data_IF_455555787848
#
_entry.id   IF_455555787848
#
_cell.length_a   1.000
_cell.length_b   1.000
_cell.length_c   1.000
_cell.angle_alpha   90.00
_cell.angle_beta   90.00
_cell.angle_gamma   90.00
#
_symmetry.space_group_name_H-M   'P 1'
#
loop_
_entity.id
_entity.type
_entity.pdbx_description
1 polymer ?
#
# COMPACT_ATOMS: atom_id res chain seq x y z
N UNK A 1 -8.18 34.45 -7.65
CA UNK A 1 -7.80 32.69 -7.59
C UNK A 1 -8.21 32.04 -8.86
N UNK A 2 -8.26 30.50 -9.27
CA UNK A 2 -8.49 30.07 -10.54
C UNK A 2 -9.62 29.12 -10.59
N UNK A 3 -10.33 29.08 -11.41
CA UNK A 3 -11.51 28.08 -11.38
C UNK A 3 -11.71 26.82 -12.78
N UNK A 4 -11.84 25.98 -12.10
CA UNK A 4 -12.30 24.68 -13.71
C UNK A 4 -13.85 25.05 -13.87
N UNK A 5 -14.48 25.22 -15.25
CA UNK A 5 -15.75 25.33 -15.40
C UNK A 5 -15.98 24.16 -16.05
N UNK A 6 -17.60 24.04 -15.88
CA UNK A 6 -18.02 23.26 -16.60
C UNK A 6 -18.04 22.81 -18.50
N UNK A 7 -18.23 22.50 -19.09
CA UNK A 7 -17.75 22.81 -20.54
C UNK A 7 -18.78 23.44 -20.81
N UNK A 8 -20.06 23.83 -20.46
CA UNK A 8 -20.84 24.47 -21.22
C UNK A 8 -20.72 25.70 -20.79
N UNK A 9 -20.13 26.00 -19.50
CA UNK A 9 -19.89 27.53 -18.94
C UNK A 9 -18.64 27.82 -19.82
N UNK A 10 -17.70 27.11 -19.99
CA UNK A 10 -16.28 27.54 -20.77
C UNK A 10 -16.80 28.15 -22.33
N UNK A 11 -18.04 27.01 -22.82
CA UNK A 11 -18.39 27.94 -24.44
C UNK A 11 -19.03 29.26 -24.16
N UNK A 12 -19.73 29.27 -22.74
CA UNK A 12 -20.19 30.72 -23.09
C UNK A 12 -19.57 31.67 -22.63
N UNK A 13 -18.61 31.42 -21.39
CA UNK A 13 -17.29 32.58 -21.29
C UNK A 13 -16.44 33.06 -22.45
N UNK A 14 -16.01 32.16 -23.32
CA UNK A 14 -15.61 32.04 -23.59
C UNK A 14 -16.21 32.85 -25.47
N UNK A 15 -17.37 32.68 -25.93
CA UNK A 15 -17.95 33.42 -26.51
C UNK A 15 -18.23 35.06 -26.31
N UNK A 16 -18.77 34.90 -24.81
CA UNK A 16 -18.83 35.99 -24.65
C UNK A 16 -17.55 37.07 -24.64
N UNK A 17 -16.63 36.14 -24.51
CA UNK A 17 -14.98 36.85 -24.61
C UNK A 17 -14.59 37.37 -26.10
N UNK A 18 -15.18 37.11 -26.61
CA UNK A 18 -15.01 36.44 -28.53
C UNK A 18 -15.97 37.85 -29.14
N UNK A 19 -17.47 37.76 -28.14
CA UNK A 19 -18.20 39.21 -28.54
C UNK A 19 -17.64 40.27 -28.25
N UNK A 20 -17.02 41.07 -26.62
CA UNK A 20 -16.42 42.02 -26.08
C UNK A 20 -15.72 42.75 -26.69
N UNK A 21 -14.85 41.58 -27.53
CA UNK A 21 -13.45 42.35 -27.82
C UNK A 21 -13.37 42.54 -29.61
N UNK A 22 -14.98 41.97 -30.27
CA UNK A 22 -15.48 42.38 -31.68
C UNK A 22 -14.10 41.66 -32.22
N UNK A 23 -13.69 40.25 -32.11
CA UNK A 23 -12.68 39.32 -32.85
C UNK A 23 -13.69 38.15 -33.51
N UNK A 24 -12.90 37.71 -35.10
CA UNK A 24 -13.64 36.49 -35.40
C UNK A 24 -12.95 35.45 -35.22
N UNK A 25 -11.47 35.17 -34.60
CA UNK A 25 -10.94 34.18 -34.09
C UNK A 25 -10.03 34.32 -32.78
N UNK A 26 -9.70 32.58 -32.33
CA UNK A 26 -9.29 32.95 -30.89
C UNK A 26 -7.85 33.20 -30.94
N UNK A 27 -7.53 33.62 -32.03
CA UNK A 27 -5.98 33.99 -32.30
C UNK A 27 -5.87 34.99 -31.96
N UNK A 28 -6.79 36.49 -32.56
CA UNK A 28 -6.94 37.86 -32.33
C UNK A 28 -7.65 37.68 -31.16
N UNK A 29 -8.37 36.97 -30.46
CA UNK A 29 -8.97 36.86 -28.87
C UNK A 29 -7.48 36.86 -28.29
N UNK A 30 -6.83 36.22 -28.38
CA UNK A 30 -5.32 36.09 -27.19
C UNK A 30 -4.43 37.23 -27.68
N UNK A 31 -4.54 37.95 -29.31
CA UNK A 31 -3.75 39.01 -29.03
C UNK A 31 -4.33 40.50 -28.34
N UNK A 32 -5.43 40.49 -28.62
CA UNK A 32 -6.71 41.42 -27.37
C UNK A 32 -6.68 41.74 -26.31
N UNK A 33 -6.18 40.60 -25.58
CA UNK A 33 -6.11 40.17 -24.08
C UNK A 33 -4.32 39.68 -23.43
N UNK A 34 -3.76 40.01 -24.82
CA UNK A 34 -2.13 39.62 -24.48
C UNK A 34 -1.74 38.45 -23.43
N UNK A 35 -2.72 37.13 -23.97
CA UNK A 35 -2.39 35.86 -23.64
C UNK A 35 -1.93 34.84 -24.34
N UNK A 36 -0.87 34.29 -24.09
CA UNK A 36 -0.57 33.45 -25.33
C UNK A 36 -1.85 32.62 -26.35
N UNK A 37 -2.24 32.63 -27.44
CA UNK A 37 -2.86 31.31 -27.79
C UNK A 37 -2.94 29.79 -27.10
N UNK A 38 -2.07 29.32 -27.63
CA UNK A 38 -2.76 28.01 -26.71
C UNK A 38 -3.06 27.72 -25.28
N UNK A 39 -2.71 28.70 -24.56
CA UNK A 39 -2.98 29.13 -23.23
C UNK A 39 -4.59 29.59 -23.05
N UNK A 40 -5.39 30.19 -24.06
CA UNK A 40 -6.78 30.32 -24.49
C UNK A 40 -7.18 28.97 -24.98
N UNK A 41 -6.22 28.46 -26.02
CA UNK A 41 -6.87 27.43 -26.07
C UNK A 41 -7.17 26.12 -25.34
N UNK A 42 -6.05 26.42 -24.06
CA UNK A 42 -6.41 25.00 -23.18
C UNK A 42 -7.37 25.46 -22.00
N UNK A 43 -7.79 26.12 -21.91
CA UNK A 43 -8.66 27.37 -21.04
C UNK A 43 -10.36 26.73 -21.43
N UNK A 44 -10.47 26.89 -22.59
CA UNK A 44 -11.58 26.97 -23.88
C UNK A 44 -12.00 25.32 -23.90
N UNK A 45 -10.82 24.53 -24.31
CA UNK A 45 -10.88 22.98 -24.13
C UNK A 45 -11.01 22.53 -22.51
N UNK A 46 -10.71 23.15 -21.97
CA UNK A 46 -10.69 22.59 -20.46
C UNK A 46 -9.39 21.62 -20.13
N UNK A 47 -8.10 21.50 -20.56
CA UNK A 47 -7.04 21.10 -20.20
C UNK A 47 -6.17 22.38 -18.88
N UNK A 48 -6.75 23.19 -18.58
CA UNK A 48 -6.57 24.35 -17.70
C UNK A 48 -7.51 24.81 -16.60
N UNK A 49 -7.13 25.46 -15.71
CA UNK A 49 -7.97 26.37 -15.06
C UNK A 49 -7.55 27.91 -15.13
N UNK A 50 -9.10 28.61 -14.99
CA UNK A 50 -8.97 29.90 -16.05
C UNK A 50 -8.94 30.98 -14.89
N UNK A 51 -7.85 32.09 -14.50
CA UNK A 51 -7.83 32.85 -13.55
C UNK A 51 -8.94 33.73 -13.34
N UNK A 52 -9.53 34.18 -12.09
CA UNK A 52 -10.01 34.48 -11.41
C UNK A 52 -10.33 36.43 -12.49
N UNK A 53 -9.44 36.85 -12.91
CA UNK A 53 -9.36 38.22 -13.34
C UNK A 53 -10.20 38.19 -14.13
N UNK A 54 -10.27 36.97 -15.52
CA UNK A 54 -10.93 36.99 -17.05
C UNK A 54 -11.92 36.72 -16.22
N UNK A 55 -12.61 35.87 -15.43
CA UNK A 55 -14.15 35.83 -14.93
C UNK A 55 -14.48 37.00 -14.48
N UNK A 56 -14.12 37.41 -13.87
CA UNK A 56 -14.65 39.02 -13.92
C UNK A 56 -14.98 39.54 -14.41
N UNK A 57 -14.71 39.54 -15.79
CA UNK A 57 -15.38 40.70 -16.85
C UNK A 57 -16.59 40.12 -17.06
N UNK A 58 -17.46 38.39 -16.68
CA UNK A 58 -18.33 37.67 -17.76
C UNK A 58 -19.86 38.38 -16.90
N UNK A 59 -20.37 38.96 -17.05
CA UNK A 59 -21.77 39.35 -16.27
C UNK A 59 -22.67 38.18 -16.09
N UNK A 60 -22.63 37.07 -15.97
CA UNK A 60 -23.28 35.93 -16.13
C UNK A 60 -22.89 34.36 -14.69
N UNK A 61 -23.77 34.59 -14.24
CA UNK A 61 -23.52 33.11 -13.73
C UNK A 61 -23.39 31.98 -14.54
N UNK A 62 -21.22 31.34 -14.03
CA UNK A 62 -21.87 30.07 -14.24
C UNK A 62 -21.74 29.25 -13.77
N UNK A 63 -21.25 27.93 -14.34
CA UNK A 63 -21.19 26.77 -12.66
C UNK A 63 -19.86 26.17 -12.76
N UNK A 64 -19.21 25.98 -11.95
CA UNK A 64 -17.57 25.78 -11.58
C UNK A 64 -18.10 24.57 -10.71
N UNK A 65 -17.07 23.76 -11.87
CA UNK A 65 -16.46 22.24 -11.14
C UNK A 65 -15.61 22.16 -9.94
N UNK A 66 -14.37 22.91 -10.16
CA UNK A 66 -13.41 22.82 -9.27
C UNK A 66 -12.79 24.38 -8.95
N UNK A 67 -12.44 24.47 -8.09
CA UNK A 67 -11.47 26.57 -7.77
C UNK A 67 -10.43 25.84 -6.98
N UNK A 68 -9.07 26.76 -6.95
CA UNK A 68 -7.87 26.92 -6.94
C UNK A 68 -7.64 27.81 -6.06
N UNK A 69 -6.44 27.96 -5.28
CA UNK A 69 -5.49 29.01 -5.16
C UNK A 69 -4.78 29.54 -6.40
N UNK A 70 -4.27 31.11 -6.58
CA UNK A 70 -3.80 31.63 -8.17
C UNK A 70 -2.46 30.60 -8.55
N UNK A 71 -1.97 30.35 -7.71
CA UNK A 71 -0.27 29.54 -7.44
C UNK A 71 -0.39 28.04 -7.78
N UNK A 72 -1.85 27.58 -7.93
CA UNK A 72 -2.10 26.30 -7.87
C UNK A 72 -1.50 26.02 -9.37
N UNK A 73 -0.85 24.77 -9.23
CA UNK A 73 0.19 24.33 -10.59
C UNK A 73 1.41 24.84 -10.70
N UNK A 74 1.66 26.03 -10.43
CA UNK A 74 2.70 26.45 -10.62
C UNK A 74 3.67 25.69 -9.19
N UNK A 75 4.46 25.11 -9.82
CA UNK A 75 5.58 23.97 -8.72
C UNK A 75 5.97 25.17 -8.09
N UNK A 76 5.55 25.40 -6.64
CA UNK A 76 7.10 25.44 -5.56
C UNK A 76 7.95 24.47 -5.49
N UNK A 77 8.23 24.96 -6.63
CA UNK A 77 9.55 23.23 -6.80
C UNK A 77 10.90 24.70 -6.28
N UNK A 78 11.55 24.03 -4.91
CA UNK A 78 12.10 24.89 -3.95
C UNK A 78 13.11 25.33 -4.66
N UNK A 79 13.53 26.52 -5.02
CA UNK A 79 15.09 27.38 -5.27
C UNK A 79 16.27 26.84 -3.42
N UNK A 80 15.71 26.12 -3.01
CA UNK A 80 16.79 25.39 -2.05
C UNK A 80 17.13 24.38 -2.02
N UNK A 81 16.88 23.79 -3.24
CA UNK A 81 17.38 22.11 -3.17
C UNK A 81 17.84 21.81 -4.50
N UNK A 82 17.37 22.54 -5.51
CA UNK A 82 17.46 22.69 -6.93
C UNK A 82 19.05 23.33 -7.60
N UNK A 83 19.09 24.71 -7.65
CA UNK A 83 20.14 25.39 -8.18
C UNK A 83 21.31 24.73 -8.72
N UNK A 84 21.99 23.92 -7.70
CA UNK A 84 23.65 23.22 -8.25
C UNK A 84 22.72 22.12 -8.62
N UNK A 85 21.92 21.65 -8.85
CA UNK A 85 21.85 20.13 -9.70
C UNK A 85 21.46 20.69 -11.17
N UNK A 86 20.44 21.23 -11.24
CA UNK A 86 19.92 22.10 -12.54
C UNK A 86 21.24 22.74 -13.46
N UNK A 87 22.01 23.14 -13.05
CA UNK A 87 23.98 23.71 -13.48
C UNK A 87 24.28 22.52 -13.36
N UNK A 88 24.59 21.76 -12.68
CA UNK A 88 25.34 20.39 -12.92
C UNK A 88 25.11 19.65 -14.08
N UNK A 89 23.29 19.13 -14.08
CA UNK A 89 23.26 18.75 -15.12
C UNK A 89 23.04 19.68 -17.06
N UNK A 90 22.82 20.97 -16.45
CA UNK A 90 22.60 21.58 -17.64
C UNK A 90 24.75 21.63 -17.95
N UNK A 91 25.46 22.11 -16.89
CA UNK A 91 26.46 21.87 -17.82
C UNK A 91 27.42 20.12 -18.01
N UNK A 92 26.91 19.44 -17.26
CA UNK A 92 26.75 17.96 -18.39
C UNK A 92 26.02 17.54 -19.14
N UNK A 93 25.08 18.24 -19.50
CA UNK A 93 24.12 17.90 -20.63
C UNK A 93 25.04 18.78 -21.88
N UNK A 94 25.82 20.03 -21.69
CA UNK A 94 26.48 20.63 -22.47
C UNK A 94 27.67 19.93 -22.50
N UNK A 95 28.55 19.17 -21.41
CA UNK A 95 29.22 18.25 -21.71
C UNK A 95 29.12 17.09 -22.66
N UNK A 96 27.97 16.04 -22.19
CA UNK A 96 27.31 15.24 -23.47
C UNK A 96 27.41 15.93 -24.57
N UNK A 97 26.93 17.02 -25.14
CA UNK A 97 26.75 17.80 -26.38
C UNK A 97 28.26 18.16 -26.96
N UNK A 98 28.96 18.31 -26.15
CA UNK A 98 30.24 18.90 -26.15
C UNK A 98 31.49 17.72 -26.38
N UNK A 99 31.45 16.51 -25.69
CA UNK A 99 32.94 15.65 -25.53
C UNK A 99 32.04 14.38 -25.76
N UNK A 100 33.69 13.56 -26.02
CA UNK A 100 33.19 12.43 -26.30
C UNK A 100 32.97 11.00 -25.50
N UNK A 101 32.98 10.03 -25.13
CA UNK A 101 32.12 9.08 -24.09
C UNK A 101 32.89 8.70 -23.18
N UNK A 102 34.86 9.13 -22.92
CA UNK A 102 35.18 9.44 -22.22
C UNK A 102 35.20 10.27 -21.42
N UNK A 103 35.17 11.19 -21.67
CA UNK A 103 34.67 12.69 -20.58
C UNK A 103 33.53 12.33 -19.76
N UNK A 104 32.87 11.94 -20.43
CA UNK A 104 31.46 11.23 -19.41
C UNK A 104 32.07 10.24 -18.63
N UNK A 105 32.87 9.47 -19.17
CA UNK A 105 32.73 8.14 -17.94
C UNK A 105 33.74 8.92 -17.01
N UNK A 106 34.33 9.93 -17.31
CA UNK A 106 35.44 10.17 -16.01
C UNK A 106 34.48 11.62 -15.21
N UNK A 107 33.62 11.83 -15.70
CA UNK A 107 32.49 13.27 -14.59
C UNK A 107 31.87 11.75 -14.06
N UNK A 108 30.95 11.00 -14.75
CA UNK A 108 30.36 9.63 -13.99
C UNK A 108 31.10 9.27 -12.47
N UNK A 109 31.98 8.83 -12.84
CA UNK A 109 33.51 8.53 -11.89
C UNK A 109 33.47 9.50 -10.29
N UNK A 110 33.77 10.74 -11.19
CA UNK A 110 33.79 11.92 -10.04
C UNK A 110 32.66 12.45 -9.42
N UNK A 111 31.01 12.10 -9.99
CA UNK A 111 30.05 12.73 -9.38
C UNK A 111 29.22 11.80 -9.54
N UNK A 112 28.86 10.84 -9.59
CA UNK A 112 27.59 9.97 -10.14
C UNK A 112 27.29 9.12 -9.22
N UNK A 113 28.32 9.54 -7.53
CA UNK A 113 27.85 8.41 -6.44
C UNK A 113 27.00 9.73 -5.64
N UNK A 114 27.34 10.82 -5.95
CA UNK A 114 26.55 12.04 -5.25
C UNK A 114 25.36 12.19 -5.91
N UNK A 115 25.23 12.11 -7.08
CA UNK A 115 24.35 12.65 -8.12
C UNK A 115 22.83 11.23 -7.64
N UNK A 116 23.78 10.20 -7.72
CA UNK A 116 22.82 9.22 -7.21
C UNK A 116 21.90 8.71 -5.81
N UNK A 117 23.40 9.72 -4.96
CA UNK A 117 22.16 9.69 -3.28
C UNK A 117 21.57 10.80 -3.35
N UNK A 118 21.50 11.89 -3.99
CA UNK A 118 20.75 12.94 -3.59
C UNK A 118 19.51 12.52 -5.13
N UNK A 119 19.27 11.98 -6.07
CA UNK A 119 18.26 11.32 -6.58
C UNK A 119 17.62 10.25 -5.71
N UNK A 120 18.30 9.35 -4.56
CA UNK A 120 17.45 8.18 -4.14
C UNK A 120 17.17 9.26 -2.59
N UNK A 121 17.29 10.34 -2.14
CA UNK A 121 17.12 10.89 -1.03
C UNK A 121 15.27 11.52 -1.54
N UNK A 122 15.79 12.01 -2.89
CA UNK A 122 14.13 12.65 -3.48
C UNK A 122 13.20 11.68 -3.99
N UNK A 123 13.58 10.70 -4.21
CA UNK A 123 12.82 9.42 -4.13
C UNK A 123 12.06 8.95 -3.21
N UNK A 124 12.54 8.86 -2.12
CA UNK A 124 12.54 8.52 -0.92
C UNK A 124 11.53 9.55 0.07
N UNK A 125 11.98 11.17 -0.21
CA UNK A 125 10.67 11.82 0.75
C UNK A 125 9.97 11.96 -0.13
N UNK A 126 9.50 11.69 -1.29
CA UNK A 126 8.32 11.59 -2.15
C UNK A 126 7.44 10.28 -1.67
N UNK A 127 7.89 9.71 -1.34
CA UNK A 127 7.19 8.29 -0.92
C UNK A 127 7.00 8.52 0.36
N UNK A 128 8.06 8.92 1.39
CA UNK A 128 7.36 9.43 2.86
C UNK A 128 6.19 10.39 2.68
N UNK A 129 5.66 11.25 1.83
CA UNK A 129 4.80 12.27 1.60
C UNK A 129 4.03 11.95 1.15
N UNK A 130 3.71 11.08 0.23
CA UNK A 130 2.35 10.14 -0.28
C UNK A 130 2.10 9.01 0.81
N UNK A 131 3.32 8.89 1.66
CA UNK A 131 2.35 7.84 2.54
C UNK A 131 2.07 8.73 3.50
N UNK A 132 2.57 9.57 4.13
CA UNK A 132 1.98 10.70 5.51
C UNK A 132 0.72 11.37 4.92
N UNK A 133 0.57 11.56 3.02
CA UNK A 133 -0.64 12.15 2.67
C UNK A 133 -1.93 10.94 2.66
N UNK A 134 -1.70 10.01 2.47
CA UNK A 134 -2.54 8.71 2.86
C UNK A 134 -2.49 8.20 4.21
N UNK A 135 -2.28 8.80 4.82
CA UNK A 135 -2.42 8.40 6.92
C UNK A 135 -3.13 9.64 7.29
N UNK A 136 -2.65 10.63 6.54
CA UNK A 136 -3.52 11.81 7.47
C UNK A 136 -5.21 11.87 6.43
N UNK A 137 -5.35 11.18 5.26
CA UNK A 137 -6.37 11.50 4.32
C UNK A 137 -7.34 10.48 5.22
N UNK A 138 -6.50 9.25 5.63
CA UNK A 138 -7.40 8.29 6.51
C UNK A 138 -7.32 8.20 8.12
N UNK A 139 -7.19 9.31 8.41
CA UNK A 139 -7.00 9.18 9.67
C UNK A 139 -8.33 9.16 10.60
N UNK A 140 -9.07 9.81 10.08
CA UNK A 140 -10.81 10.11 10.33
C UNK A 140 -11.56 8.31 10.20
N UNK A 141 -10.92 6.83 9.37
CA UNK A 141 -11.15 5.89 9.07
C UNK A 141 -10.72 4.89 10.37
N UNK A 142 -10.03 5.26 11.00
CA UNK A 142 -9.88 4.21 12.04
C UNK A 142 -10.50 4.65 13.33
N UNK A 143 -11.77 4.28 13.78
CA UNK A 143 -12.34 4.59 14.78
C UNK A 143 -12.26 3.18 16.33
N UNK A 144 -11.94 2.37 16.16
CA UNK A 144 -11.45 1.23 16.86
C UNK A 144 -12.67 0.64 17.66
N UNK A 145 -13.90 0.66 16.30
CA UNK A 145 -14.81 -0.08 16.65
C UNK A 145 -15.12 -1.76 16.99
N UNK A 146 -15.22 -1.72 18.72
CA UNK A 146 -15.45 -3.02 19.14
C UNK A 146 -16.60 -4.21 17.98
N UNK A 147 -16.15 -5.39 17.26
CA UNK A 147 -17.32 -6.02 17.00
C UNK A 147 -17.10 -7.21 17.83
N UNK A 148 -18.44 -7.19 17.84
CA UNK A 148 -19.02 -8.95 18.42
C UNK A 148 -19.36 -9.83 17.40
N UNK A 149 -19.15 -10.99 18.22
CA UNK A 149 -19.14 -12.51 17.59
C UNK A 149 -20.54 -13.25 17.96
N UNK A 150 -21.30 -13.45 17.11
CA UNK A 150 -22.53 -14.44 17.45
C UNK A 150 -21.99 -15.69 17.68
N UNK A 151 -21.44 -16.49 18.89
CA UNK A 151 -20.78 -17.41 19.18
C UNK A 151 -22.44 -18.60 19.95
N UNK A 152 -23.53 -17.38 19.61
CA UNK A 152 -24.86 -18.59 20.51
C UNK A 152 -25.58 -19.61 19.51
N UNK A 153 -24.74 -19.68 17.93
CA UNK A 153 -25.75 -20.88 17.39
C UNK A 153 -24.37 -22.15 18.09
N UNK A 154 -23.39 -22.02 18.47
CA UNK A 154 -22.33 -22.75 18.21
C UNK A 154 -22.75 -24.53 19.52
N UNK A 155 -22.57 -25.15 18.77
CA UNK A 155 -22.38 -26.39 20.10
C UNK A 155 -21.10 -26.96 19.86
N UNK A 156 -20.59 -27.10 21.38
CA UNK A 156 -19.32 -27.89 21.93
C UNK A 156 -19.94 -29.42 21.94
N UNK A 157 -19.21 -29.87 21.31
CA UNK A 157 -19.25 -31.50 21.28
C UNK A 157 -18.44 -31.96 22.74
N UNK A 158 -19.20 -32.89 23.13
CA UNK A 158 -18.57 -33.96 24.51
C UNK A 158 -16.99 -33.56 24.72
N UNK A 159 -16.22 -34.23 23.25
CA UNK A 159 -14.60 -33.55 23.49
C UNK A 159 -14.39 -32.18 23.28
N UNK A 160 -14.86 -31.04 22.71
CA UNK A 160 -14.59 -29.69 23.19
C UNK A 160 -14.92 -29.38 24.68
N UNK A 161 -15.68 -29.99 25.51
CA UNK A 161 -16.24 -29.50 26.88
C UNK A 161 -14.83 -30.30 27.39
N UNK A 162 -14.48 -31.35 27.50
CA UNK A 162 -13.83 -32.15 27.86
C UNK A 162 -12.42 -31.23 27.57
N UNK A 163 -12.24 -30.69 26.50
CA UNK A 163 -10.86 -29.61 26.40
C UNK A 163 -11.31 -28.25 26.97
N UNK A 164 -12.05 -27.81 27.52
CA UNK A 164 -12.01 -26.59 28.28
C UNK A 164 -12.45 -25.52 27.18
N UNK A 165 -12.70 -25.80 26.19
CA UNK A 165 -12.73 -25.29 24.85
C UNK A 165 -13.33 -23.66 25.14
N UNK A 166 -12.59 -22.69 24.73
CA UNK A 166 -13.40 -21.14 25.04
C UNK A 166 -13.35 -20.49 23.10
N UNK A 167 -14.34 -20.05 23.11
CA UNK A 167 -14.60 -19.23 21.87
C UNK A 167 -14.45 -17.80 21.76
N UNK A 168 -13.98 -16.90 21.04
CA UNK A 168 -14.13 -15.79 20.94
C UNK A 168 -15.36 -15.29 20.74
N UNK A 169 -15.27 -14.34 21.77
CA UNK A 169 -16.54 -13.30 21.55
C UNK A 169 -16.98 -11.61 21.16
N UNK A 170 -15.84 -11.50 20.92
CA UNK A 170 -15.01 -10.42 20.39
C UNK A 170 -14.04 -10.60 19.05
N UNK A 171 -13.74 -9.63 18.00
CA UNK A 171 -12.28 -9.24 17.45
C UNK A 171 -11.17 -9.07 17.61
N UNK A 172 -10.46 -10.12 18.13
CA UNK A 172 -9.16 -8.90 18.85
C UNK A 172 -8.21 -9.01 17.90
N UNK A 173 -6.63 -9.05 18.00
CA UNK A 173 -5.95 -8.83 16.75
C UNK A 173 -5.13 -10.39 16.84
N UNK A 174 -5.40 -11.25 18.47
CA UNK A 174 -4.87 -11.98 18.34
C UNK A 174 -5.83 -13.39 17.24
N UNK A 175 -7.15 -12.75 17.53
CA UNK A 175 -7.82 -13.52 16.54
C UNK A 175 -7.83 -13.49 15.15
N UNK A 176 -7.45 -12.19 15.00
CA UNK A 176 -7.33 -11.91 13.31
C UNK A 176 -6.35 -12.16 13.06
N UNK A 177 -4.83 -12.41 13.79
CA UNK A 177 -3.80 -12.87 12.94
C UNK A 177 -3.95 -14.04 12.87
N UNK A 178 -4.22 -14.83 14.24
CA UNK A 178 -5.02 -16.50 13.75
C UNK A 178 -5.64 -16.87 12.22
N UNK A 179 -6.92 -16.03 11.94
CA UNK A 179 -7.62 -15.69 10.43
C UNK A 179 -6.75 -15.44 9.47
N UNK A 180 -4.99 -14.66 9.39
CA UNK A 180 -4.96 -14.57 9.02
C UNK A 180 -3.91 -15.83 8.49
N UNK A 181 -3.58 -16.62 9.57
CA UNK A 181 -2.32 -17.54 9.04
C UNK A 181 -3.63 -18.87 9.00
N UNK A 182 -4.39 -18.76 9.25
CA UNK A 182 -5.62 -19.65 8.46
C UNK A 182 -6.18 -19.74 7.78
N UNK A 183 -6.00 -18.85 6.51
CA UNK A 183 -6.45 -18.13 5.46
C UNK A 183 -5.39 -18.33 4.64
N UNK A 184 -4.00 -18.49 4.94
CA UNK A 184 -3.24 -19.23 4.03
C UNK A 184 -2.53 -20.50 4.10
N UNK A 185 -1.98 -20.73 5.49
CA UNK A 185 -1.63 -22.35 5.39
C UNK A 185 -2.61 -23.31 5.82
N UNK A 186 -4.12 -22.55 6.26
CA UNK A 186 -4.80 -23.36 7.10
C UNK A 186 -5.79 -24.38 6.05
N UNK A 187 -5.96 -25.50 6.58
CA UNK A 187 -7.02 -26.42 6.31
C UNK A 187 -8.47 -26.29 6.76
N UNK A 188 -9.72 -26.81 6.64
CA UNK A 188 -10.72 -26.45 6.87
C UNK A 188 -11.70 -27.68 5.81
N UNK A 189 -12.01 -29.06 7.05
CA UNK A 189 -12.66 -29.42 6.58
C UNK A 189 -13.86 -30.29 7.35
N UNK A 190 -15.20 -30.30 6.85
CA UNK A 190 -16.15 -30.66 7.47
C UNK A 190 -16.57 -32.24 7.75
N UNK A 191 -15.39 -33.07 7.14
CA UNK A 191 -15.00 -34.82 7.65
C UNK A 191 -14.42 -34.89 8.53
N UNK A 192 -14.73 -35.14 9.83
CA UNK A 192 -14.65 -35.58 11.11
C UNK A 192 -14.46 -34.10 11.84
N UNK A 193 -14.60 -32.71 11.10
CA UNK A 193 -14.77 -31.55 12.16
C UNK A 193 -13.06 -31.41 12.00
N UNK A 194 -12.45 -31.47 10.97
CA UNK A 194 -10.54 -31.72 11.08
C UNK A 194 -10.66 -29.91 10.32
N UNK A 195 -9.65 -29.82 11.55
CA UNK A 195 -8.44 -28.39 10.82
C UNK A 195 -7.11 -28.84 11.50
N UNK A 196 -6.47 -27.77 10.47
CA UNK A 196 -5.09 -27.67 10.46
C UNK A 196 -4.59 -26.50 9.88
N UNK A 197 -3.46 -26.42 10.68
CA UNK A 197 -2.37 -25.20 9.90
C UNK A 197 -0.86 -26.03 9.86
N UNK A 198 -0.30 -26.62 8.79
CA UNK A 198 0.81 -26.57 7.83
C UNK A 198 1.37 -25.78 7.34
N UNK A 199 2.98 -25.74 7.93
CA UNK A 199 4.30 -25.22 7.50
C UNK A 199 5.30 -25.84 6.66
N UNK A 200 6.64 -25.38 6.10
CA UNK A 200 7.49 -26.15 6.13
C UNK A 200 8.18 -26.20 7.20
N UNK A 201 8.80 -27.76 7.21
CA UNK A 201 9.49 -28.12 8.16
C UNK A 201 10.76 -27.23 8.66
N UNK A 202 10.86 -26.11 7.67
CA UNK A 202 12.14 -25.32 8.27
C UNK A 202 11.24 -23.98 9.35
N UNK A 203 10.21 -23.78 9.39
CA UNK A 203 9.45 -23.12 9.65
C UNK A 203 8.71 -23.67 11.82
N UNK A 204 9.29 -24.88 11.82
CA UNK A 204 8.64 -25.50 12.80
C UNK A 204 8.59 -24.70 14.05
N UNK A 205 9.30 -23.51 13.93
CA UNK A 205 9.96 -23.12 15.77
C UNK A 205 8.55 -21.36 15.63
N UNK A 206 7.87 -21.43 14.59
CA UNK A 206 7.16 -20.62 14.21
C UNK A 206 5.96 -21.20 14.60
N UNK A 207 5.66 -22.60 14.21
CA UNK A 207 4.59 -23.45 14.46
C UNK A 207 4.30 -23.29 16.36
N UNK A 208 5.51 -24.31 16.75
CA UNK A 208 5.61 -24.32 18.28
C UNK A 208 5.74 -23.01 19.14
N UNK A 209 6.97 -21.92 18.53
CA UNK A 209 7.01 -21.22 19.57
C UNK A 209 5.90 -19.33 19.54
N UNK A 210 5.16 -19.83 18.36
CA UNK A 210 3.75 -18.69 18.17
C UNK A 210 2.57 -19.59 17.92
N UNK A 211 2.07 -20.16 17.32
CA UNK A 211 0.98 -20.41 16.75
C UNK A 211 0.46 -21.46 17.73
N UNK A 212 1.26 -22.53 18.03
CA UNK A 212 0.56 -22.97 19.52
C UNK A 212 -0.33 -22.15 20.76
N UNK A 213 1.08 -21.48 21.28
CA UNK A 213 0.25 -20.10 22.37
C UNK A 213 -0.54 -19.29 21.77
N UNK A 214 -0.50 -19.09 20.38
CA UNK A 214 -2.00 -18.29 19.84
C UNK A 214 -2.96 -19.04 20.35
N UNK A 215 -3.15 -20.18 19.39
CA UNK A 215 -4.50 -21.15 19.38
C UNK A 215 -4.54 -21.48 21.23
N UNK A 216 -3.40 -21.64 22.24
CA UNK A 216 -3.72 -21.70 23.57
C UNK A 216 -4.51 -20.20 24.35
N UNK A 217 -4.33 -19.06 23.77
CA UNK A 217 -4.70 -17.84 24.12
C UNK A 217 -6.15 -17.56 23.58
N UNK A 218 -6.55 -17.49 22.28
CA UNK A 218 -7.62 -17.83 21.60
C UNK A 218 -8.30 -18.76 22.62
N UNK A 219 -8.27 -20.05 22.14
CA UNK A 219 -8.88 -21.27 22.40
C UNK A 219 -9.40 -21.97 23.14
N UNK A 220 -8.08 -21.99 24.44
CA UNK A 220 -7.87 -22.64 25.49
C UNK A 220 -7.85 -24.37 24.77
N UNK A 221 -6.82 -23.88 23.52
CA UNK A 221 -6.67 -24.96 22.86
C UNK A 221 -5.10 -25.85 22.89
N UNK A 222 -4.55 -26.66 23.62
CA UNK A 222 -3.52 -27.53 23.31
C UNK A 222 -2.97 -27.84 22.22
N UNK A 223 -2.72 -27.86 21.19
CA UNK A 223 -1.68 -28.55 20.69
C UNK A 223 -0.75 -28.94 20.81
N UNK A 224 -1.13 -30.25 19.43
CA UNK A 224 -0.01 -31.41 19.52
C UNK A 224 1.16 -30.91 18.07
N UNK A 225 2.41 -30.90 18.05
CA UNK A 225 3.31 -30.96 16.88
C UNK A 225 2.98 -32.24 16.29
N UNK A 226 2.46 -32.02 14.98
CA UNK A 226 2.91 -33.04 13.69
C UNK A 226 4.14 -32.65 13.03
N UNK A 227 5.10 -33.75 13.27
CA UNK A 227 5.99 -33.60 12.07
C UNK A 227 6.36 -34.69 10.50
N UNK A 228 6.20 -34.21 9.64
CA UNK A 228 6.30 -35.10 8.22
C UNK A 228 7.54 -34.83 7.59
N UNK A 229 8.25 -36.00 6.71
CA UNK A 229 9.16 -34.95 6.04
C UNK A 229 9.69 -33.95 5.66
N UNK A 230 8.80 -33.16 5.16
CA UNK A 230 9.11 -31.83 4.81
C UNK A 230 8.00 -30.71 5.50
N UNK A 231 7.21 -30.84 6.25
CA UNK A 231 5.94 -30.49 6.62
C UNK A 231 6.13 -30.64 8.28
N UNK A 232 5.99 -29.40 9.02
CA UNK A 232 5.44 -29.46 10.28
C UNK A 232 4.21 -28.24 10.53
N UNK A 233 3.45 -28.95 11.81
CA UNK A 233 2.26 -28.54 11.97
C UNK A 233 1.48 -29.06 12.63
N UNK A 234 -0.09 -29.19 12.50
CA UNK A 234 -0.72 -29.38 13.62
C UNK A 234 -2.16 -29.86 12.53
N UNK A 235 -2.79 -30.83 13.36
CA UNK A 235 -3.95 -31.79 13.41
C UNK A 235 -4.98 -31.84 14.61
N UNK A 236 -6.20 -31.05 14.27
CA UNK A 236 -7.38 -31.56 15.53
C UNK A 236 -8.25 -31.60 14.49
N UNK A 237 -9.28 -32.07 16.01
CA UNK A 237 -10.35 -32.16 15.83
C UNK A 237 -11.83 -31.62 16.64
N UNK A 238 -12.15 -30.92 15.78
CA UNK A 238 -13.28 -29.76 17.08
C UNK A 238 -14.49 -29.36 16.17
N UNK A 239 -15.51 -29.96 16.65
CA UNK A 239 -16.95 -29.38 15.92
C UNK A 239 -16.78 -27.63 16.05
N UNK A 240 -16.87 -27.38 17.56
CA UNK A 240 -16.60 -26.29 17.75
C UNK A 240 -15.94 -25.19 16.84
N UNK A 241 -14.75 -25.26 17.02
CA UNK A 241 -13.77 -24.50 15.55
C UNK A 241 -14.16 -24.48 14.24
N UNK A 242 -14.79 -25.87 14.17
CA UNK A 242 -15.38 -25.78 12.73
C UNK A 242 -16.33 -24.89 12.57
N UNK A 243 -17.43 -24.75 13.71
CA UNK A 243 -18.70 -24.32 13.22
C UNK A 243 -18.22 -22.47 13.47
N UNK A 244 -17.60 -22.23 14.58
CA UNK A 244 -17.27 -20.56 14.77
C UNK A 244 -16.56 -20.41 13.67
N UNK A 245 -15.07 -21.27 12.81
CA UNK A 245 -14.78 -20.77 11.33
C UNK A 245 -15.75 -20.42 10.32
N UNK A 246 -16.34 -20.99 10.14
CA UNK A 246 -17.48 -21.47 9.29
C UNK A 246 -18.34 -20.25 9.62
N UNK A 247 -19.56 -20.99 10.60
CA UNK A 247 -20.59 -20.20 10.38
C UNK A 247 -20.48 -18.56 10.94
N UNK A 248 -19.69 -18.37 12.02
CA UNK A 248 -19.11 -16.87 12.25
C UNK A 248 -18.57 -16.15 11.29
N UNK A 249 -16.69 -16.44 11.22
CA UNK A 249 -16.02 -16.12 10.33
C UNK A 249 -16.49 -16.03 8.91
N UNK A 250 -17.32 -16.94 8.46
CA UNK A 250 -17.60 -17.45 7.30
C UNK A 250 -16.67 -17.80 6.10
N UNK A 251 -15.56 -18.55 6.94
CA UNK A 251 -14.23 -18.93 5.97
C UNK A 251 -15.49 -20.41 5.58
N UNK A 252 -15.07 -20.71 4.36
CA UNK A 252 -15.44 -21.68 3.50
C UNK A 252 -14.82 -23.16 3.62
N UNK A 253 -15.24 -24.30 3.76
CA UNK A 253 -14.83 -25.86 3.87
C UNK A 253 -14.00 -25.99 2.34
N UNK A 254 -13.44 -26.99 2.43
CA UNK A 254 -12.34 -27.23 1.09
C UNK A 254 -11.76 -26.09 0.48
N UNK A 255 -11.56 -26.41 -1.05
CA UNK A 255 -11.21 -25.80 -1.41
C UNK A 255 -11.28 -23.70 -1.23
N UNK A 256 -10.59 -23.20 -1.52
CA UNK A 256 -10.57 -21.72 -0.87
C UNK A 256 -10.10 -20.69 -1.91
N UNK A 257 -9.71 -21.36 -3.38
CA UNK A 257 -9.01 -20.61 -4.54
C UNK A 257 -10.29 -20.14 -4.94
N UNK A 258 -10.60 -18.57 -5.31
CA UNK A 258 -11.63 -17.69 -5.29
C UNK A 258 -12.61 -17.43 -5.09
N UNK A 259 -12.89 -18.19 -3.46
CA UNK A 259 -13.94 -18.41 -2.14
C UNK A 259 -13.79 -17.14 -1.31
N UNK A 260 -12.40 -17.13 -0.85
CA UNK A 260 -12.09 -16.56 0.52
C UNK A 260 -11.65 -14.70 0.08
N UNK A 261 -12.35 -14.48 1.02
CA UNK A 261 -12.12 -12.87 1.47
C UNK A 261 -11.77 -12.33 3.05
N UNK A 262 -11.42 -11.74 2.79
CA UNK A 262 -10.90 -10.66 3.93
C UNK A 262 -12.67 -11.26 5.09
N UNK A 263 -12.50 -11.70 6.34
CA UNK A 263 -14.34 -11.99 7.07
C UNK A 263 -14.77 -10.29 7.33
N UNK A 264 -15.83 -10.15 6.94
CA UNK A 264 -16.58 -8.68 7.09
C UNK A 264 -16.48 -8.17 9.04
N UNK A 265 -16.27 -9.40 9.74
CA UNK A 265 -15.66 -9.08 11.34
C UNK A 265 -14.25 -8.69 11.78
N UNK A 266 -13.63 -8.46 10.63
CA UNK A 266 -11.76 -7.76 10.51
C UNK A 266 -12.66 -6.52 9.73
N UNK A 267 -12.94 -6.80 8.91
CA UNK A 267 -13.10 -5.52 7.87
C UNK A 267 -13.61 -4.20 8.52
N UNK A 268 -15.12 -4.52 9.26
CA UNK A 268 -15.86 -3.49 9.94
C UNK A 268 -15.30 -2.97 11.36
N UNK A 269 -14.12 -3.44 11.71
CA UNK A 269 -13.74 -3.35 12.89
C UNK A 269 -12.85 -1.58 12.99
N UNK A 270 -12.50 -1.35 11.45
CA UNK A 270 -11.60 0.01 11.31
C UNK A 270 -10.82 0.48 12.03
N UNK A 271 -10.29 -0.98 12.78
CA UNK A 271 -8.71 -0.63 14.00
C UNK A 271 -7.58 -1.23 13.44
N UNK A 272 -6.56 -0.47 13.07
CA UNK A 272 -5.46 -0.57 12.87
C UNK A 272 -4.65 -1.60 13.08
N UNK A 273 -4.71 -1.79 14.72
CA UNK A 273 -4.11 -2.59 15.44
C UNK A 273 -4.61 -4.28 14.47
N UNK A 274 -6.18 -4.97 14.33
CA UNK A 274 -6.82 -5.45 14.12
C UNK A 274 -6.18 -5.79 12.78
N UNK A 275 -6.46 -4.44 11.66
CA UNK A 275 -5.66 -4.78 10.10
C UNK A 275 -4.35 -5.05 10.64
N UNK A 276 -3.60 -4.58 10.97
CA UNK A 276 -2.24 -5.16 11.07
C UNK A 276 -2.13 -6.72 11.33
N UNK A 277 -2.76 -6.51 12.79
CA UNK A 277 -2.28 -8.90 13.11
C UNK A 277 -2.92 -9.66 12.20
N UNK A 278 -4.62 -9.24 11.36
CA UNK A 278 -4.49 -10.16 10.07
C UNK A 278 -3.40 -9.94 9.03
N UNK A 279 -2.75 -8.81 8.60
CA UNK A 279 -1.98 -8.65 7.51
C UNK A 279 -0.58 -9.68 7.91
N UNK A 280 -0.35 -9.10 9.42
CA UNK A 280 0.73 -10.34 9.47
C UNK A 280 0.67 -11.59 9.19
N UNK A 281 -0.32 -12.31 10.42
CA UNK A 281 -1.14 -13.67 9.67
C UNK A 281 -0.72 -13.88 8.38
N UNK A 282 -1.26 -13.15 7.43
CA UNK A 282 -1.23 -14.02 6.29
C UNK A 282 0.21 -13.54 5.40
N UNK A 283 1.09 -12.24 5.74
CA UNK A 283 2.56 -12.45 5.46
C UNK A 283 3.21 -13.64 6.29
N UNK A 284 3.00 -14.17 7.17
CA UNK A 284 3.73 -15.07 8.12
C UNK A 284 3.38 -16.25 7.14
N UNK A 285 2.40 -16.68 6.77
CA UNK A 285 2.44 -17.96 5.50
C UNK A 285 2.87 -17.56 4.29
N UNK A 286 1.79 -17.19 3.58
CA UNK A 286 2.25 -16.20 1.69
C UNK A 286 2.82 -15.05 1.28
N UNK A 287 3.69 -14.91 2.79
CA UNK A 287 4.40 -13.20 2.37
C UNK A 287 5.91 -13.67 2.38
N UNK A 288 6.92 -12.70 1.90
CA UNK A 288 8.20 -13.17 1.31
C UNK A 288 8.49 -11.37 1.21
N UNK A 289 10.21 -11.47 1.54
CA UNK A 289 10.79 -10.35 1.79
C UNK A 289 12.09 -10.38 1.12
N UNK A 290 12.15 -9.68 -0.20
CA UNK A 290 13.12 -10.21 -0.50
C UNK A 290 14.27 -8.64 -1.20
N UNK A 291 15.03 -8.49 -1.96
CA UNK A 291 15.86 -7.64 -2.45
C UNK A 291 15.72 -7.53 -4.14
N UNK A 292 15.46 -6.48 -4.48
CA UNK A 292 15.30 -6.55 -6.00
C UNK A 292 17.15 -5.61 -6.30
N UNK A 293 17.32 -6.08 -7.99
CA UNK A 293 18.07 -5.65 -8.42
C UNK A 293 18.57 -3.78 -8.06
N UNK A 294 20.21 -3.82 -6.92
CA UNK A 294 20.26 -2.24 -6.76
C UNK A 294 20.12 -2.38 -5.61
N UNK A 295 20.01 -3.82 -4.23
CA UNK A 295 19.77 -3.22 -2.95
C UNK A 295 18.67 -2.32 -2.44
N UNK A 296 16.92 -2.79 -3.71
CA UNK A 296 16.16 -2.18 -3.48
C UNK A 296 15.38 -3.07 -2.70
N UNK A 297 14.82 -3.08 -1.49
CA UNK A 297 14.01 -3.95 -0.76
C UNK A 297 12.07 -4.02 -1.16
N UNK A 298 12.08 -5.63 -1.12
CA UNK A 298 10.67 -5.90 -1.29
C UNK A 298 9.89 -6.46 0.01
N UNK A 299 8.72 -6.19 -0.18
CA UNK A 299 7.86 -6.86 0.41
C UNK A 299 7.08 -7.61 -0.26
N UNK A 300 6.67 -8.65 -0.72
CA UNK A 300 5.71 -9.28 -1.41
C UNK A 300 4.55 -10.27 -0.68
N UNK A 301 3.48 -10.16 -0.97
CA UNK A 301 2.74 -11.09 -0.66
C UNK A 301 2.12 -12.20 -2.08
N UNK A 302 1.90 -13.39 -2.04
CA UNK A 302 1.32 -13.72 -3.26
C UNK A 302 0.17 -14.57 -2.65
N UNK A 303 -1.03 -14.40 -3.35
CA UNK A 303 -2.23 -15.23 -3.11
C UNK A 303 -2.84 -15.31 -4.35
N UNK A 304 -3.47 -16.80 -4.47
CA UNK A 304 -3.90 -16.62 -5.68
C UNK A 304 -5.65 -16.69 -5.89
N UNK A 305 -6.39 -16.08 -4.76
CA UNK A 305 -7.42 -15.01 -4.31
C UNK A 305 -7.46 -13.69 -4.59
N UNK A 306 -8.10 -13.36 -5.77
CA UNK A 306 -7.86 -12.10 -6.51
C UNK A 306 -8.83 -11.22 -5.63
N UNK A 307 -10.15 -11.46 -5.03
CA UNK A 307 -10.79 -10.56 -3.87
C UNK A 307 -10.00 -10.56 -2.86
N UNK A 308 -9.52 -11.90 -2.21
CA UNK A 308 -8.69 -11.75 -0.85
C UNK A 308 -7.53 -10.45 -1.46
N UNK A 309 -7.05 -10.54 -2.11
CA UNK A 309 -5.47 -9.32 -2.58
C UNK A 309 -6.57 -8.23 -2.68
N UNK A 310 -7.01 -7.88 -3.32
CA UNK A 310 -7.96 -6.50 -3.67
C UNK A 310 -8.41 -6.00 -2.34
N UNK A 311 -8.63 -6.87 -1.41
CA UNK A 311 -9.51 -6.41 0.32
C UNK A 311 -7.64 -6.20 1.02
N UNK A 312 -6.83 -6.90 0.63
CA UNK A 312 -5.64 -6.50 1.66
C UNK A 312 -5.42 -5.37 1.04
N UNK A 313 -5.15 -4.88 -0.22
CA UNK A 313 -4.64 -3.87 -0.83
C UNK A 313 -5.12 -2.99 -0.50
N UNK A 314 -6.72 -2.64 0.09
CA UNK A 314 -7.37 -1.96 0.56
C UNK A 314 -7.07 -1.41 1.46
N UNK A 315 -7.20 -2.58 2.71
CA UNK A 315 -6.40 -2.58 4.20
C UNK A 315 -5.14 -1.52 4.10
N UNK A 316 -4.29 -2.22 3.20
CA UNK A 316 -2.92 -1.46 3.22
C UNK A 316 -2.80 0.23 3.14
N UNK A 317 -3.62 0.18 1.94
CA UNK A 317 -4.10 1.87 1.30
C UNK A 317 -4.28 3.25 2.78
N UNK A 318 -5.50 2.15 3.33
CA UNK A 318 -6.16 3.13 4.60
C UNK A 318 -4.56 3.22 5.56
N UNK A 319 -3.89 1.81 5.66
CA UNK A 319 -2.85 1.71 6.89
C UNK A 319 -1.76 3.20 6.13
N UNK A 320 -1.68 4.05 5.15
CA UNK A 320 -1.14 4.55 4.59
C UNK A 320 -0.24 4.10 3.75
N UNK A 321 0.14 2.55 3.70
CA UNK A 321 0.97 1.94 2.96
C UNK A 321 0.71 2.33 0.67
N UNK A 322 1.72 2.16 0.20
CA UNK A 322 1.42 2.00 -1.29
C UNK A 322 1.92 0.92 -1.99
N UNK A 323 1.11 -0.24 -2.00
CA UNK A 323 1.14 -1.23 -2.52
C UNK A 323 0.64 -1.05 -4.32
N UNK A 324 1.87 -1.96 -4.56
CA UNK A 324 1.39 -2.39 -6.00
C UNK A 324 0.43 -3.26 -6.55
N UNK A 325 -0.25 -3.67 -7.01
CA UNK A 325 -1.10 -5.00 -7.27
C UNK A 325 -0.90 -5.42 -8.63
N UNK A 326 -0.13 -6.85 -8.48
CA UNK A 326 0.03 -7.45 -9.54
C UNK A 326 -0.81 -8.86 -9.73
N UNK A 327 -1.36 -9.28 -10.51
CA UNK A 327 -2.56 -10.26 -10.85
C UNK A 327 -2.92 -11.13 -9.65
N UNK A 328 -1.53 -11.41 -8.81
CA UNK A 328 -1.80 -12.99 -8.04
C UNK A 328 -0.88 -12.51 -6.62
N UNK A 329 -0.23 -10.97 -6.78
CA UNK A 329 0.69 -10.71 -5.94
C UNK A 329 0.87 -9.20 -5.79
N UNK A 330 0.79 -8.87 -4.39
CA UNK A 330 1.09 -7.42 -3.85
C UNK A 330 2.59 -7.20 -3.27
N UNK A 331 3.07 -5.92 -4.01
CA UNK A 331 4.18 -5.62 -4.07
C UNK A 331 4.26 -4.38 -2.82
N UNK A 332 5.14 -4.29 -1.81
CA UNK A 332 5.14 -2.74 -1.22
C UNK A 332 7.11 -2.81 -1.50
N UNK A 333 7.55 -2.04 -2.66
CA UNK A 333 8.54 -1.44 -2.48
C UNK A 333 9.59 -0.10 -1.97
N UNK A 334 10.76 -0.59 -1.41
CA UNK A 334 12.21 0.43 -1.10
C UNK A 334 11.61 0.50 0.37
N UNK A 335 12.90 1.02 0.77
CA UNK A 335 12.95 1.51 2.33
C UNK A 335 11.95 2.08 3.30
N UNK A 336 11.47 3.23 2.39
CA UNK A 336 10.31 3.68 3.32
C UNK A 336 9.15 2.75 3.55
N UNK A 337 8.63 1.91 3.02
CA UNK A 337 7.69 0.90 2.89
C UNK A 337 8.20 -0.44 3.71
N UNK A 338 8.96 -0.60 3.53
CA UNK A 338 9.93 -2.00 4.28
C UNK A 338 10.21 -0.95 6.03
N UNK A 339 10.16 -0.15 6.00
CA UNK A 339 10.68 0.28 7.55
C UNK A 339 9.08 0.58 7.93
N UNK A 340 8.42 1.04 7.48
CA UNK A 340 6.32 1.47 8.02
C UNK A 340 6.16 -0.08 8.46
N UNK A 341 6.47 -1.15 7.16
CA UNK A 341 6.20 -2.28 7.87
C UNK A 341 6.58 -3.30 8.90
N UNK A 342 7.65 -2.93 8.97
CA UNK A 342 8.14 -3.29 10.17
C UNK A 342 8.32 -2.78 11.80
N UNK A 343 7.63 -1.28 11.23
CA UNK A 343 7.23 -0.66 12.71
C UNK A 343 5.16 -1.05 12.98
N UNK A 344 4.46 -1.17 11.85
CA UNK A 344 3.25 -1.50 11.99
C UNK A 344 2.85 -2.38 11.86
N UNK A 345 3.67 -3.42 11.21
CA UNK A 345 2.81 -4.93 10.85
C UNK A 345 3.77 -5.82 11.34
N UNK A 346 4.79 -5.52 10.71
CA UNK A 346 5.86 -6.89 11.50
C UNK A 346 6.04 -8.03 11.38
N UNK A 347 6.28 -9.21 11.85
CA UNK A 347 6.20 -10.85 11.43
C UNK A 347 6.64 -11.38 12.57
N UNK A 348 5.42 -12.30 13.28
CA UNK A 348 5.53 -13.36 14.14
C UNK A 348 6.17 -14.75 13.95
N UNK A 349 6.79 -14.62 12.35
CA UNK A 349 7.27 -15.88 12.42
C UNK A 349 8.98 -15.48 12.15
N UNK A 350 10.01 -16.29 13.55
CA UNK A 350 11.60 -15.72 13.14
C UNK A 350 12.22 -15.72 11.92
N UNK A 351 12.27 -16.41 11.39
CA UNK A 351 13.04 -16.53 9.85
C UNK A 351 12.43 -15.44 8.89
N UNK A 352 11.43 -15.22 9.25
CA UNK A 352 10.46 -13.68 8.38
C UNK A 352 11.34 -12.33 8.70
N UNK A 353 10.76 -12.53 10.70
CA UNK A 353 11.86 -11.33 11.36
C UNK A 353 13.45 -11.24 10.90
N UNK A 354 14.05 -12.32 10.65
CA UNK A 354 15.33 -12.11 10.61
C UNK A 354 15.95 -11.36 9.51
N UNK A 355 14.66 -11.94 8.63
CA UNK A 355 14.62 -11.54 7.15
C UNK A 355 14.43 -9.69 6.92
N UNK A 356 13.61 -9.37 7.80
CA UNK A 356 13.27 -7.84 7.34
C UNK A 356 13.86 -7.13 8.03
N UNK A 357 15.03 -7.90 9.09
CA UNK A 357 15.66 -7.04 9.83
C UNK A 357 17.04 -6.92 8.54
N UNK A 358 17.47 -8.09 8.40
CA UNK A 358 18.90 -8.33 7.41
C UNK A 358 18.55 -6.93 6.02
N UNK A 359 16.99 -6.96 5.64
CA UNK A 359 16.73 -6.17 4.50
C UNK A 359 16.91 -4.59 5.16
N UNK A 360 16.40 -4.68 5.83
CA UNK A 360 16.47 -3.35 6.67
C UNK A 360 17.88 -2.39 6.53
N UNK A 361 18.88 -3.44 7.30
CA UNK A 361 19.37 -2.72 7.57
C UNK A 361 21.25 -2.80 5.88
N UNK A 362 20.89 -3.36 4.51
CA UNK A 362 21.50 -3.75 3.66
C UNK A 362 20.77 -2.37 3.00
N UNK A 363 19.23 -1.91 3.17
CA UNK A 363 18.54 -1.01 2.61
C UNK A 363 19.09 0.43 3.37
N UNK A 364 19.53 0.51 4.52
CA UNK A 364 19.69 1.97 5.27
C UNK A 364 20.96 1.97 4.71
N UNK A 365 22.20 1.28 4.94
CA UNK A 365 23.43 1.61 4.31
C UNK A 365 23.43 1.63 3.24
N UNK A 366 23.01 1.37 1.87
CA UNK A 366 22.75 1.80 0.70
C UNK A 366 22.25 2.95 0.71
N UNK A 367 21.10 3.76 1.23
CA UNK A 367 20.81 5.21 1.23
C UNK A 367 21.78 6.25 2.03
N UNK A 368 22.67 5.91 3.13
CA UNK A 368 23.42 6.32 3.51
C UNK A 368 25.34 5.84 2.30
N UNK A 369 25.36 5.34 2.23
CA UNK A 369 26.65 5.05 1.48
C UNK A 369 26.28 5.69 -0.24
N UNK A 370 25.34 5.55 -0.31
CA UNK A 370 25.07 5.45 -1.84
C UNK A 370 24.98 4.18 -2.73
N UNK A 371 24.54 3.99 -3.92
CA UNK A 371 25.06 3.03 -4.62
C UNK A 371 26.76 2.61 -4.59
N UNK A 372 27.64 1.93 -4.24
CA UNK A 372 28.59 1.44 -4.21
C UNK A 372 28.68 0.86 -5.88
N UNK A 373 30.18 1.92 -6.93
CA UNK A 373 30.11 0.99 -7.69
C UNK A 373 30.23 -0.16 -8.06
N UNK A 374 29.31 -0.34 -8.75
CA UNK A 374 29.90 -2.08 -8.82
C UNK A 374 31.05 -2.11 -9.42
N UNK A 375 32.43 -2.49 -8.75
CA UNK A 375 33.44 -2.89 -9.73
C UNK A 375 33.60 -4.26 -10.10
N UNK A 376 33.45 -4.08 -10.97
CA UNK A 376 33.35 -5.48 -12.27
C UNK A 376 32.84 -6.57 -11.54
#
# INVERSE_FOLDING_TARGET
MRYFLSNKARLDVFGFLKKKHHVKNWKELSEKIQIPYKTVQNWRLGSRYIPDELLKLVPFKFNIIDQKEANWGQRKGGHSGLGISKKLKNKLQKVRMSTGKKVMRNLWKKYGSELTKKAVAGKIKKREKESKQADLKNQNFFINKKIFLDISKIKLSKFDKKKKLKLPEYMSSELAEEIGIHLGDGCLLKKRNYFSVKCNKKEESYISGFVFPLYKKIYNLDLKLMRLPSVSGFETYSQAILEFKNKVLKIPHGKKIGKITVPKCVFETRNKKIYSAFIRGIFDTDGCATIAKGRYPRILISIKSENLLEQIVDMLKKMGFIPVLNKWEICLNGHVMLDKWIREIGSSNPKKITKLKELWAISSAWIERGPAEKMQ
#
